data_IF_687794858838
#
_entry.id   IF_687794858838
#
_cell.length_a   1.000
_cell.length_b   1.000
_cell.length_c   1.000
_cell.angle_alpha   90.00
_cell.angle_beta   90.00
_cell.angle_gamma   90.00
#
_symmetry.space_group_name_H-M   'P 1'
#
loop_
_entity.id
_entity.type
_entity.pdbx_description
1 polymer ?
#
# COMPACT_ATOMS: atom_id res chain seq x y z
N UNK A 1 -6.43 16.53 12.11
CA UNK A 1 -5.22 16.66 12.96
C UNK A 1 -4.67 14.73 12.88
N UNK A 2 -3.67 14.30 13.45
CA UNK A 2 -3.24 13.24 12.96
C UNK A 2 -3.20 12.67 14.45
N UNK A 3 -3.86 11.74 15.37
CA UNK A 3 -4.15 11.59 16.24
C UNK A 3 -3.47 9.76 16.53
N UNK A 4 -2.95 9.26 17.68
CA UNK A 4 -2.34 7.78 17.49
C UNK A 4 -2.45 7.15 19.04
N UNK A 5 -2.20 6.30 19.17
CA UNK A 5 -2.01 4.97 20.32
C UNK A 5 -0.96 4.72 19.87
N UNK A 6 0.35 3.80 20.60
CA UNK A 6 1.09 2.93 20.86
C UNK A 6 0.81 1.75 21.90
N UNK A 7 0.85 0.43 20.89
CA UNK A 7 0.46 -0.78 21.60
C UNK A 7 1.27 -1.75 21.61
N UNK A 8 1.94 -2.41 22.55
CA UNK A 8 2.72 -3.70 22.72
C UNK A 8 1.99 -4.73 21.47
N UNK A 9 3.05 -5.27 20.71
CA UNK A 9 1.92 -6.30 20.22
C UNK A 9 2.92 -7.49 19.74
N UNK A 10 2.75 -8.88 20.61
CA UNK A 10 3.45 -9.90 20.40
C UNK A 10 2.84 -10.95 19.82
N UNK A 11 3.53 -12.05 18.96
CA UNK A 11 3.24 -12.60 18.06
C UNK A 11 3.84 -13.83 18.12
N UNK A 12 3.08 -15.22 17.61
CA UNK A 12 3.83 -15.96 17.91
C UNK A 12 3.80 -16.46 16.29
N UNK A 13 5.39 -16.63 16.20
CA UNK A 13 5.93 -17.23 14.56
C UNK A 13 6.25 -18.80 14.61
N UNK A 14 5.72 -19.95 13.41
CA UNK A 14 6.01 -20.97 14.11
C UNK A 14 7.50 -20.92 12.44
N UNK A 15 8.64 -20.93 13.49
CA UNK A 15 9.66 -21.52 11.97
C UNK A 15 10.71 -23.22 12.43
N UNK A 16 10.84 -23.35 11.55
CA UNK A 16 11.54 -25.49 11.73
C UNK A 16 10.58 -25.39 12.98
N UNK A 17 9.37 -25.56 12.39
CA UNK A 17 8.68 -26.58 13.65
C UNK A 17 8.42 -26.33 15.16
N UNK A 18 8.75 -24.65 15.39
CA UNK A 18 9.50 -24.66 16.49
C UNK A 18 8.77 -23.22 16.59
N UNK A 19 7.83 -22.68 17.85
CA UNK A 19 6.64 -21.52 18.28
C UNK A 19 7.59 -20.36 18.84
N UNK A 20 8.29 -19.40 17.85
CA UNK A 20 9.46 -18.12 18.12
C UNK A 20 8.03 -17.01 18.85
N UNK A 21 8.23 -16.58 19.60
CA UNK A 21 7.43 -15.15 19.96
C UNK A 21 8.20 -13.94 19.31
N UNK A 22 7.85 -12.69 18.89
CA UNK A 22 8.62 -12.33 18.45
C UNK A 22 7.41 -10.95 19.00
N UNK A 23 8.43 -9.85 19.47
CA UNK A 23 7.93 -8.63 20.47
C UNK A 23 7.93 -7.66 19.64
N UNK A 24 6.64 -7.02 18.93
CA UNK A 24 6.54 -5.61 18.22
C UNK A 24 5.98 -4.89 18.53
N UNK A 25 5.82 -3.63 18.12
CA UNK A 25 4.63 -2.23 18.35
C UNK A 25 3.94 -2.24 17.14
N UNK A 26 2.61 -2.27 17.71
CA UNK A 26 1.79 -0.98 17.12
C UNK A 26 1.26 -0.10 17.04
N UNK A 27 1.27 0.75 16.25
CA UNK A 27 1.28 2.66 15.62
C UNK A 27 -0.15 1.96 15.44
N UNK A 28 -1.39 2.54 16.37
CA UNK A 28 -2.90 2.73 15.74
C UNK A 28 -2.92 4.15 15.80
N UNK A 29 -3.55 4.51 14.53
CA UNK A 29 -3.34 5.99 13.83
C UNK A 29 -5.04 6.10 13.57
N UNK A 30 -5.42 7.63 13.68
CA UNK A 30 -6.50 8.10 12.58
C UNK A 30 -6.03 9.53 12.05
N UNK A 31 -6.80 9.10 10.70
CA UNK A 31 -6.36 10.46 9.99
C UNK A 31 -7.84 10.59 9.35
N UNK A 32 -8.30 12.22 9.47
CA UNK A 32 -9.31 12.83 9.28
C UNK A 32 -9.41 12.41 7.56
N UNK A 33 -8.05 13.07 6.95
CA UNK A 33 -7.55 13.03 5.71
C UNK A 33 -7.86 11.32 4.73
N UNK A 34 -7.81 10.43 5.57
CA UNK A 34 -7.97 8.70 5.27
C UNK A 34 -9.37 8.50 5.44
N UNK A 35 -9.68 8.92 6.52
CA UNK A 35 -11.75 8.75 6.58
C UNK A 35 -12.05 9.50 5.40
N UNK A 36 -11.79 10.49 5.43
CA UNK A 36 -12.37 11.45 3.79
C UNK A 36 -12.09 10.45 2.69
N UNK A 37 -11.32 9.63 2.29
CA UNK A 37 -11.08 9.06 1.15
C UNK A 37 -11.38 7.63 1.46
N UNK A 38 -11.44 6.90 2.61
CA UNK A 38 -11.79 5.61 2.83
C UNK A 38 -13.52 5.81 2.40
N UNK A 39 -14.15 6.76 3.25
CA UNK A 39 -15.61 7.04 2.63
C UNK A 39 -15.33 7.06 1.11
N UNK A 40 -14.94 7.71 0.56
CA UNK A 40 -14.93 7.86 -0.83
C UNK A 40 -14.66 6.64 -1.65
N UNK A 41 -13.95 5.72 -1.66
CA UNK A 41 -13.79 4.47 -2.08
C UNK A 41 -14.45 2.80 -1.39
N UNK A 42 -15.38 3.43 -0.10
CA UNK A 42 -16.39 2.88 0.28
C UNK A 42 -17.65 3.18 -0.65
N UNK A 43 -17.90 4.46 -1.04
CA UNK A 43 -19.06 4.73 -1.65
C UNK A 43 -18.87 4.36 -3.26
N UNK A 44 -17.59 4.21 -3.21
CA UNK A 44 -17.49 3.21 -4.42
C UNK A 44 -17.72 2.09 -5.34
N UNK A 45 -17.52 2.01 -4.05
CA UNK A 45 -17.90 0.12 -3.66
C UNK A 45 -19.29 -0.53 -3.56
N UNK A 46 -20.22 0.44 -2.92
CA UNK A 46 -21.86 0.56 -2.81
C UNK A 46 -22.38 0.77 -4.17
N UNK A 47 -21.62 1.68 -4.51
CA UNK A 47 -22.06 2.05 -6.36
C UNK A 47 -21.92 0.97 -7.49
N UNK A 48 -20.74 0.14 -6.90
CA UNK A 48 -20.75 -0.90 -7.53
C UNK A 48 -21.96 -2.34 -7.29
N UNK A 49 -22.00 -1.99 -6.25
CA UNK A 49 -22.83 -2.97 -5.16
C UNK A 49 -24.03 -2.87 -6.03
N UNK A 50 -24.44 -1.78 -5.92
CA UNK A 50 -26.05 -1.36 -6.54
C UNK A 50 -26.17 -1.43 -7.84
N UNK A 51 -25.31 -1.28 -8.76
CA UNK A 51 -25.36 -2.14 -10.33
C UNK A 51 -25.51 -3.33 -10.49
N UNK A 52 -24.78 -4.40 -9.68
CA UNK A 52 -24.76 -5.93 -9.72
C UNK A 52 -26.14 -6.05 -8.80
N UNK A 53 -26.99 -5.31 -8.09
CA UNK A 53 -28.29 -5.67 -7.42
C UNK A 53 -28.79 -5.26 -8.90
N UNK A 54 -29.05 -4.15 -9.53
CA UNK A 54 -29.82 -4.47 -10.38
C UNK A 54 -29.53 -4.71 -11.91
N UNK A 55 -28.46 -5.56 -12.15
CA UNK A 55 -28.22 -6.62 -13.55
C UNK A 55 -27.19 -7.67 -12.74
N UNK A 56 -27.80 -8.51 -12.51
CA UNK A 56 -27.48 -10.27 -12.09
C UNK A 56 -26.79 -11.17 -12.98
N UNK A 57 -26.56 -10.53 -14.14
CA UNK A 57 -26.38 -11.19 -15.33
C UNK A 57 -24.64 -10.59 -15.78
N UNK A 58 -24.23 -9.53 -15.16
CA UNK A 58 -23.00 -9.03 -14.95
C UNK A 58 -22.23 -9.60 -13.51
N UNK A 59 -23.17 -10.72 -12.87
CA UNK A 59 -22.16 -11.07 -11.63
C UNK A 59 -21.07 -11.80 -11.81
N UNK A 60 -21.09 -12.82 -12.66
CA UNK A 60 -19.58 -13.67 -13.34
C UNK A 60 -18.59 -12.92 -13.26
N UNK A 61 -19.13 -11.72 -13.82
CA UNK A 61 -17.59 -11.07 -14.51
C UNK A 61 -16.92 -9.67 -13.20
N UNK A 62 -18.15 -9.12 -12.77
CA UNK A 62 -17.71 -8.21 -11.34
C UNK A 62 -17.04 -8.73 -10.21
N UNK A 63 -17.76 -9.91 -9.99
CA UNK A 63 -17.70 -10.90 -8.92
C UNK A 63 -16.11 -11.26 -8.65
N UNK A 64 -15.06 -10.80 -9.37
CA UNK A 64 -13.89 -11.03 -9.59
C UNK A 64 -13.31 -9.58 -9.64
N UNK A 65 -13.97 -8.25 -9.24
CA UNK A 65 -13.03 -7.07 -9.47
C UNK A 65 -13.44 -6.27 -7.38
N UNK A 66 -14.08 -7.41 -6.63
CA UNK A 66 -13.52 -6.51 -5.49
C UNK A 66 -15.39 -6.03 -5.09
N UNK A 67 -16.47 -6.10 -6.07
CA UNK A 67 -17.84 -5.12 -5.59
C UNK A 67 -18.58 -6.80 -4.86
N UNK A 68 -18.24 -7.79 -4.10
CA UNK A 68 -18.50 -8.74 -2.87
C UNK A 68 -18.31 -8.30 -1.69
N UNK A 69 -17.64 -7.27 -1.49
CA UNK A 69 -17.31 -6.94 -0.39
C UNK A 69 -18.74 -6.49 0.80
N UNK A 70 -20.01 -5.88 0.46
CA UNK A 70 -20.96 -5.30 0.71
C UNK A 70 -22.39 -5.85 0.14
N UNK A 71 -21.76 -7.25 -0.24
CA UNK A 71 -22.81 -7.99 -1.06
C UNK A 71 -23.50 -9.65 0.06
N UNK A 72 -24.13 -9.82 0.23
CA UNK A 72 -24.64 -10.89 0.94
C UNK A 72 -25.76 -12.08 -0.05
N UNK A 73 -25.71 -13.16 -0.33
CA UNK A 73 -25.50 -13.77 -0.94
C UNK A 73 -26.59 -15.10 -0.05
N UNK A 74 -27.87 -15.23 -0.49
CA UNK A 74 -28.56 -16.26 0.18
C UNK A 74 -28.38 -17.44 -0.93
N UNK A 75 -28.26 -18.87 0.03
CA UNK A 75 -28.17 -20.04 -0.31
C UNK A 75 -29.65 -20.16 -0.45
N UNK A 76 -29.95 -20.50 -1.72
CA UNK A 76 -31.20 -21.01 -2.48
C UNK A 76 -31.62 -20.69 -3.65
N UNK A 77 -31.94 -18.99 -3.58
CA UNK A 77 -32.37 -18.24 -4.84
C UNK A 77 -31.65 -17.16 -5.22
N UNK A 78 -31.17 -16.95 -6.21
CA UNK A 78 -30.05 -15.23 -6.76
C UNK A 78 -31.02 -14.37 -5.73
N UNK A 79 -31.08 -14.14 -4.99
CA UNK A 79 -31.52 -13.44 -3.74
C UNK A 79 -30.36 -12.47 -3.43
N UNK A 80 -30.12 -11.50 -3.84
CA UNK A 80 -28.75 -10.13 -3.42
C UNK A 80 -29.22 -9.14 -2.63
N UNK A 81 -28.94 -9.06 -1.77
CA UNK A 81 -29.17 -8.36 -0.67
C UNK A 81 -27.32 -7.54 -0.15
N UNK A 82 -27.48 -6.09 0.25
CA UNK A 82 -26.30 -5.42 0.92
C UNK A 82 -26.33 -6.01 2.29
N UNK A 83 -25.35 -6.04 2.29
CA UNK A 83 -24.86 -6.33 4.02
C UNK A 83 -24.66 -5.23 4.67
N UNK A 84 -25.69 -4.66 5.00
CA UNK A 84 -25.80 -3.00 5.95
C UNK A 84 -24.92 -3.50 6.82
N UNK A 85 -24.72 -4.78 8.13
CA UNK A 85 -23.68 -4.51 9.28
C UNK A 85 -22.34 -4.24 8.66
N UNK A 86 -22.10 -4.70 7.79
CA UNK A 86 -20.56 -4.85 7.20
C UNK A 86 -20.61 -3.29 6.44
N UNK A 87 -21.30 -2.92 6.37
CA UNK A 87 -21.21 -1.42 6.14
C UNK A 87 -21.03 -0.66 7.16
N UNK A 88 -21.95 -0.67 7.99
CA UNK A 88 -21.80 0.03 9.27
C UNK A 88 -20.10 -0.10 10.02
N UNK A 89 -19.76 -1.37 9.86
CA UNK A 89 -18.68 -2.10 10.42
C UNK A 89 -17.44 -1.01 9.55
N UNK A 90 -17.36 -0.87 8.30
CA UNK A 90 -16.59 -0.36 7.75
C UNK A 90 -16.10 0.87 7.72
N UNK A 91 -17.37 1.53 7.58
CA UNK A 91 -17.81 2.98 8.27
C UNK A 91 -16.87 3.59 9.62
N UNK A 92 -17.37 2.66 10.30
CA UNK A 92 -16.78 2.71 11.90
C UNK A 92 -15.17 3.18 11.80
N UNK A 93 -14.46 2.34 11.04
CA UNK A 93 -13.34 2.21 10.53
C UNK A 93 -12.59 2.94 9.39
N UNK A 94 -13.45 4.63 9.33
CA UNK A 94 -12.91 4.76 8.08
C UNK A 94 -12.02 5.99 8.95
N UNK A 95 -10.49 5.81 8.40
CA UNK A 95 -9.52 6.70 9.03
C UNK A 95 -8.84 6.00 9.97
N UNK A 96 -9.47 4.57 10.10
CA UNK A 96 -8.42 4.06 11.10
C UNK A 96 -7.18 3.12 10.67
N UNK A 97 -5.89 3.31 10.94
CA UNK A 97 -4.87 2.57 10.34
C UNK A 97 -4.21 1.75 11.43
N UNK A 98 -3.62 0.60 10.98
CA UNK A 98 -2.42 0.41 11.74
C UNK A 98 -0.65 0.09 11.40
N UNK A 99 -0.11 0.36 12.33
CA UNK A 99 1.15 0.29 11.13
C UNK A 99 2.01 -0.41 12.67
N UNK A 100 2.53 -1.52 11.92
CA UNK A 100 3.58 -2.47 12.89
C UNK A 100 5.04 -2.52 12.52
N UNK A 101 6.00 -2.26 13.91
CA UNK A 101 7.00 -2.04 13.17
C UNK A 101 8.08 -2.49 14.70
N UNK A 102 8.88 -2.53 14.06
CA UNK A 102 10.49 -3.72 15.77
C UNK A 102 10.94 -2.60 16.80
N UNK A 103 11.07 -1.55 15.83
CA UNK A 103 12.45 -0.47 16.47
C UNK A 103 11.48 0.27 17.29
N UNK A 104 12.03 -0.32 19.08
CA UNK A 104 11.18 0.87 20.10
C UNK A 104 11.26 2.02 20.32
N UNK A 105 12.19 2.45 19.97
CA UNK A 105 12.93 3.31 20.13
C UNK A 105 12.23 4.71 19.36
N UNK A 106 11.67 4.59 18.27
CA UNK A 106 10.77 5.39 17.60
C UNK A 106 9.04 5.89 17.79
N UNK A 107 9.04 7.27 17.43
CA UNK A 107 8.05 7.76 17.86
C UNK A 107 6.77 7.61 16.55
N UNK A 108 5.26 7.74 17.44
CA UNK A 108 4.25 7.11 16.66
C UNK A 108 4.16 7.96 15.04
N UNK A 109 5.01 9.53 15.44
CA UNK A 109 5.06 10.31 14.46
C UNK A 109 6.41 9.70 13.42
N UNK A 110 7.53 9.64 14.09
CA UNK A 110 8.38 8.97 13.15
C UNK A 110 8.01 8.07 12.58
N UNK A 111 7.54 7.28 13.08
CA UNK A 111 6.93 5.49 12.53
C UNK A 111 6.08 5.52 11.02
N UNK A 112 4.95 6.64 11.31
CA UNK A 112 3.96 7.20 10.55
C UNK A 112 4.88 8.25 9.12
N UNK A 113 6.20 9.06 9.10
CA UNK A 113 6.77 9.48 8.08
C UNK A 113 7.72 8.55 7.36
N UNK A 114 8.41 7.42 8.33
CA UNK A 114 9.02 6.72 7.64
C UNK A 114 7.98 5.86 6.73
N UNK A 115 6.91 5.48 7.09
CA UNK A 115 5.92 4.53 6.75
C UNK A 115 5.30 5.43 5.31
N UNK A 116 4.98 6.61 5.68
CA UNK A 116 4.75 7.90 4.03
C UNK A 116 5.61 7.58 3.55
N UNK A 117 6.78 7.48 3.70
CA UNK A 117 8.13 7.36 2.69
C UNK A 117 8.18 6.08 1.85
N UNK A 118 7.77 5.61 2.06
CA UNK A 118 7.59 3.83 1.26
C UNK A 118 7.38 3.96 -0.13
N UNK A 119 6.48 4.95 -0.62
CA UNK A 119 6.36 5.37 -2.17
C UNK A 119 7.78 5.64 -2.84
N UNK A 120 8.51 6.62 -2.05
CA UNK A 120 9.92 6.55 -2.56
C UNK A 120 10.51 5.39 -3.52
N UNK A 121 9.80 4.08 -3.28
CA UNK A 121 10.26 3.09 -3.67
C UNK A 121 10.00 3.17 -5.07
N UNK A 122 9.04 3.39 -4.92
CA UNK A 122 7.74 2.79 -6.18
C UNK A 122 8.17 4.33 -7.24
N UNK A 123 8.85 5.32 -7.11
CA UNK A 123 9.38 5.86 -7.39
C UNK A 123 10.55 5.48 -8.12
N UNK A 124 11.33 5.02 -7.23
CA UNK A 124 12.79 4.30 -7.93
C UNK A 124 12.91 3.59 -8.79
N UNK A 125 11.55 2.22 -8.89
CA UNK A 125 11.20 1.45 -9.93
C UNK A 125 10.58 2.16 -10.99
N UNK A 126 9.97 3.22 -11.06
CA UNK A 126 9.53 4.27 -12.09
C UNK A 126 10.65 4.25 -13.12
N UNK A 127 11.57 5.33 -12.40
CA UNK A 127 12.65 5.73 -12.69
C UNK A 127 13.72 5.11 -13.41
N UNK A 128 14.21 3.76 -12.49
CA UNK A 128 14.77 2.49 -13.07
C UNK A 128 14.21 2.26 -14.49
N UNK A 129 13.28 2.00 -14.62
CA UNK A 129 12.51 1.34 -16.01
C UNK A 129 12.08 2.59 -16.95
N UNK A 130 11.81 3.69 -16.51
CA UNK A 130 11.70 4.61 -17.89
C UNK A 130 12.75 5.55 -18.09
N UNK A 131 13.31 5.81 -17.05
CA UNK A 131 14.82 6.90 -17.55
C UNK A 131 15.65 6.14 -17.79
N UNK A 132 16.08 5.00 -16.97
CA UNK A 132 17.60 4.56 -16.78
C UNK A 132 17.62 3.35 -17.51
N UNK A 133 16.28 2.83 -18.10
CA UNK A 133 16.07 1.44 -19.13
C UNK A 133 16.29 0.99 -18.63
N UNK A 134 16.13 0.07 -17.61
CA UNK A 134 16.18 -1.10 -16.75
C UNK A 134 15.28 -2.12 -17.10
N UNK A 135 15.01 -2.16 -18.68
CA UNK A 135 13.96 -3.13 -19.41
C UNK A 135 14.71 -3.95 -20.44
N UNK A 136 14.40 -5.06 -21.05
CA UNK A 136 14.68 -6.03 -21.76
C UNK A 136 15.28 -4.59 -23.32
N UNK A 137 16.38 -4.68 -23.06
CA UNK A 137 16.87 -3.64 -24.24
C UNK A 137 18.30 -4.54 -25.17
N UNK A 138 17.68 -6.07 -26.04
CA UNK A 138 18.17 -6.60 -26.67
C UNK A 138 19.51 -7.36 -26.24
N UNK A 139 19.34 -7.11 -24.78
CA UNK A 139 20.67 -8.13 -23.77
C UNK A 139 20.25 -9.28 -23.35
N UNK A 140 20.96 -10.71 -24.14
CA UNK A 140 20.27 -11.75 -24.35
C UNK A 140 21.27 -12.69 -23.29
N UNK A 141 22.43 -12.45 -23.15
CA UNK A 141 23.31 -13.03 -22.02
C UNK A 141 23.35 -13.20 -20.71
N UNK A 142 23.00 -14.10 -19.85
CA UNK A 142 22.78 -13.38 -18.46
C UNK A 142 23.96 -12.56 -17.89
N UNK A 143 24.98 -12.78 -18.23
CA UNK A 143 26.72 -11.92 -18.07
C UNK A 143 26.44 -10.41 -18.34
N UNK A 144 25.47 -9.86 -19.66
CA UNK A 144 25.18 -8.49 -20.30
C UNK A 144 23.61 -8.21 -19.39
N UNK A 145 22.66 -9.00 -19.27
CA UNK A 145 21.77 -8.48 -18.40
C UNK A 145 22.09 -8.00 -17.29
N UNK A 146 22.97 -8.66 -16.25
CA UNK A 146 23.18 -8.32 -14.67
C UNK A 146 24.08 -7.08 -15.12
N UNK A 147 25.12 -7.07 -15.97
CA UNK A 147 25.68 -5.48 -16.33
C UNK A 147 24.88 -4.54 -16.08
N UNK A 148 23.75 -4.75 -17.38
CA UNK A 148 23.01 -3.72 -17.83
C UNK A 148 22.27 -3.06 -16.43
N UNK A 149 21.79 -3.78 -15.68
CA UNK A 149 21.22 -3.98 -14.21
C UNK A 149 21.79 -3.25 -13.07
N UNK A 150 23.27 -3.49 -12.89
CA UNK A 150 24.10 -3.22 -12.27
C UNK A 150 24.07 -1.23 -12.68
N UNK A 151 24.44 -0.96 -13.71
CA UNK A 151 24.96 -0.12 -14.54
C UNK A 151 23.09 1.28 -14.17
N UNK A 152 22.45 0.65 -14.66
CA UNK A 152 21.11 1.36 -14.04
C UNK A 152 20.47 1.32 -12.69
N UNK A 153 20.81 0.17 -11.77
CA UNK A 153 21.37 0.29 -10.13
C UNK A 153 22.06 1.37 -9.98
N UNK A 154 23.84 1.51 -10.64
CA UNK A 154 24.37 2.40 -9.76
C UNK A 154 23.96 3.53 -10.31
N UNK A 155 23.18 4.17 -11.61
CA UNK A 155 23.20 5.50 -12.01
C UNK A 155 21.95 6.03 -11.26
N UNK A 156 20.99 5.31 -10.92
CA UNK A 156 19.71 5.48 -9.51
C UNK A 156 20.49 5.82 -8.26
N UNK A 157 21.23 4.88 -8.16
CA UNK A 157 21.61 5.38 -6.49
C UNK A 157 22.89 6.66 -6.32
N UNK A 158 23.17 6.97 -7.67
CA UNK A 158 24.02 8.26 -7.72
C UNK A 158 23.06 9.69 -7.83
N UNK A 159 21.66 8.83 -8.93
CA UNK A 159 20.84 10.24 -9.00
C UNK A 159 19.96 10.72 -7.53
N UNK A 160 19.70 9.33 -6.59
CA UNK A 160 19.21 9.57 -5.42
C UNK A 160 20.12 10.32 -4.19
N UNK A 161 21.30 9.80 -4.27
CA UNK A 161 22.58 10.60 -4.19
C UNK A 161 22.21 12.36 -4.25
N UNK A 162 22.03 12.76 -5.53
CA UNK A 162 22.10 13.90 -5.71
C UNK A 162 20.95 14.43 -5.00
N UNK A 163 19.96 13.70 -5.14
CA UNK A 163 18.74 14.13 -4.80
C UNK A 163 18.85 14.54 -3.02
N UNK A 164 19.58 13.91 -2.37
CA UNK A 164 19.58 14.19 -0.96
C UNK A 164 20.28 15.21 -0.29
N UNK A 165 21.61 15.04 -1.66
CA UNK A 165 22.49 16.27 -1.31
C UNK A 165 21.93 17.99 -1.83
N UNK A 166 21.10 17.69 -2.48
CA UNK A 166 20.27 19.30 -3.24
C UNK A 166 19.11 19.50 -1.93
N UNK A 167 18.75 18.43 -1.21
CA UNK A 167 17.36 18.54 -0.27
C UNK A 167 18.25 19.25 0.84
N UNK A 168 19.54 18.74 1.13
CA UNK A 168 20.26 19.09 2.62
C UNK A 168 20.96 20.76 2.35
N UNK A 169 21.19 20.81 0.94
CA UNK A 169 21.17 22.28 0.77
C UNK A 169 20.00 23.06 0.59
N UNK A 170 18.20 22.72 0.81
CA UNK A 170 17.63 23.41 0.85
C UNK A 170 16.76 23.75 -0.82
N UNK A 171 17.11 22.99 -1.78
CA UNK A 171 17.00 22.96 -3.35
C UNK A 171 15.96 22.12 -3.53
N UNK A 172 14.86 22.34 -3.58
CA UNK A 172 13.59 20.78 -3.29
C UNK A 172 13.60 20.63 -4.97
N UNK A 173 14.05 19.54 -5.69
CA UNK A 173 14.16 19.22 -7.24
C UNK A 173 13.58 18.01 -7.27
N UNK A 174 12.49 17.42 -7.94
CA UNK A 174 12.26 16.36 -8.07
C UNK A 174 13.24 15.75 -9.01
N UNK A 175 12.84 14.33 -8.75
CA UNK A 175 13.79 12.88 -9.64
C UNK A 175 13.56 13.51 -10.88
N UNK A 176 12.41 13.74 -11.33
CA UNK A 176 12.43 14.18 -12.88
C UNK A 176 13.18 15.68 -13.45
N UNK A 177 13.50 16.26 -12.32
CA UNK A 177 14.17 17.64 -13.01
C UNK A 177 15.72 17.57 -12.49
N UNK A 178 15.99 16.45 -12.22
CA UNK A 178 17.54 16.28 -11.72
C UNK A 178 18.32 15.93 -12.95
N UNK A 179 17.73 14.89 -13.47
CA UNK A 179 17.77 14.53 -14.80
C UNK A 179 17.15 15.45 -16.11
#
# INVERSE_FOLDING_TARGET
EFKYKLIEHVKEIRVDGKVEKIQDNLLLGYSEKRAKKDKADRQRLLDKADKLLNNPSMMKQELKKGGKKFIKVTKGNLDIELDVKQIEEAEKMDGFFAIEYSQKELTGREVREIYGSLWKIEDSFRVLKTNLEARPIFVWSEKRIRAHFLICYLALVIERYLEKLLKDNNVNLSTAKIQ
#
